data_IF_922485548853
#
_entry.id   IF_922485548853
#
_cell.length_a   1.000
_cell.length_b   1.000
_cell.length_c   1.000
_cell.angle_alpha   90.00
_cell.angle_beta   90.00
_cell.angle_gamma   90.00
#
_symmetry.space_group_name_H-M   'P 1'
#
loop_
_entity.id
_entity.type
_entity.pdbx_description
1 polymer ?
#
# COMPACT_ATOMS: atom_id res chain seq x y z
N UNK A 1 -12.24 5.89 11.10
CA UNK A 1 -10.71 6.46 10.61
C UNK A 1 -10.88 7.23 10.28
N UNK A 2 -9.59 8.13 10.70
CA UNK A 2 -8.79 9.16 10.70
C UNK A 2 -7.93 9.50 8.98
N UNK A 3 -8.01 10.57 8.51
CA UNK A 3 -7.28 11.03 7.56
C UNK A 3 -5.46 11.09 7.61
N UNK A 4 -5.25 11.70 9.04
CA UNK A 4 -4.02 11.36 9.22
C UNK A 4 -3.60 10.72 10.77
N UNK A 5 -2.94 10.06 10.80
CA UNK A 5 -2.04 9.60 11.65
C UNK A 5 -0.46 9.87 11.93
N UNK A 6 -0.17 10.15 13.35
CA UNK A 6 1.62 10.63 13.52
C UNK A 6 1.71 9.48 14.87
N UNK A 7 2.87 9.42 14.28
CA UNK A 7 3.41 7.97 15.38
C UNK A 7 5.34 7.81 15.37
N UNK A 8 6.18 8.04 16.38
CA UNK A 8 7.57 7.97 15.98
C UNK A 8 8.50 8.75 15.05
N UNK A 9 8.04 10.27 15.04
CA UNK A 9 8.22 11.54 14.55
C UNK A 9 7.72 11.07 12.66
N UNK A 10 6.65 9.86 12.24
CA UNK A 10 6.43 9.57 11.19
C UNK A 10 4.67 10.17 11.08
N UNK A 11 4.16 10.04 9.88
CA UNK A 11 2.69 11.04 9.83
C UNK A 11 2.27 10.23 8.43
N UNK A 12 1.20 9.35 8.68
CA UNK A 12 0.97 8.57 7.99
C UNK A 12 -0.84 9.25 7.17
N UNK A 13 -0.43 9.75 5.85
CA UNK A 13 -1.78 10.87 5.76
C UNK A 13 -2.10 10.83 4.29
N UNK A 14 -3.92 10.75 4.67
CA UNK A 14 -4.23 10.55 3.10
C UNK A 14 -4.29 12.11 2.44
N UNK A 15 -3.84 11.79 0.91
CA UNK A 15 -4.08 12.72 0.23
C UNK A 15 -4.92 13.03 -0.63
N UNK A 16 -5.13 14.43 -0.95
CA UNK A 16 -6.35 14.98 -2.19
C UNK A 16 -5.71 15.26 -3.81
N UNK A 17 -6.55 15.70 -4.53
CA UNK A 17 -6.19 15.98 -5.72
C UNK A 17 -5.23 17.37 -6.12
N UNK A 18 -4.52 17.91 -4.82
CA UNK A 18 -4.07 18.90 -4.55
C UNK A 18 -2.48 18.45 -4.81
N UNK A 19 -1.86 17.22 -4.16
CA UNK A 19 -0.72 16.58 -4.19
C UNK A 19 -0.24 15.92 -5.24
N UNK A 20 -1.24 15.69 -6.69
CA UNK A 20 -0.85 15.50 -7.80
C UNK A 20 0.22 15.19 -8.52
N UNK A 21 0.84 16.73 -7.89
CA UNK A 21 2.09 16.75 -8.31
C UNK A 21 3.46 15.66 -7.73
N UNK A 22 3.09 15.87 -6.47
CA UNK A 22 4.04 15.28 -5.39
C UNK A 22 3.93 13.89 -5.57
N UNK A 23 3.11 12.97 -5.78
CA UNK A 23 2.21 11.93 -6.07
C UNK A 23 3.53 11.13 -7.18
N UNK A 24 3.10 12.41 -8.25
CA UNK A 24 3.57 11.93 -9.82
C UNK A 24 5.06 11.38 -8.96
N UNK A 25 6.37 12.76 -8.97
CA UNK A 25 7.07 12.76 -8.92
C UNK A 25 7.62 11.77 -7.83
N UNK A 26 6.71 11.04 -7.11
CA UNK A 26 7.60 9.65 -6.27
C UNK A 26 7.13 8.54 -6.78
N UNK A 27 5.93 8.66 -7.77
CA UNK A 27 6.11 6.96 -8.71
C UNK A 27 6.76 7.06 -9.76
N UNK A 28 7.00 8.16 -10.06
CA UNK A 28 8.25 8.61 -11.56
C UNK A 28 9.57 8.19 -11.04
N UNK A 29 10.06 8.82 -9.82
CA UNK A 29 11.34 8.03 -9.64
C UNK A 29 11.47 6.92 -8.93
N UNK A 30 10.67 6.01 -8.66
CA UNK A 30 10.23 4.58 -8.55
C UNK A 30 9.43 3.92 -9.30
N UNK A 31 9.81 3.88 -10.61
CA UNK A 31 8.87 3.57 -11.81
C UNK A 31 9.36 2.25 -12.29
N UNK A 32 11.03 2.17 -11.98
CA UNK A 32 11.56 0.82 -12.38
C UNK A 32 11.20 -0.47 -11.26
N UNK A 33 11.11 0.11 -9.97
CA UNK A 33 11.19 -0.92 -8.76
C UNK A 33 9.26 -1.46 -8.45
N UNK A 34 8.89 -0.26 -9.03
CA UNK A 34 7.80 -0.40 -8.22
C UNK A 34 6.80 -1.05 -9.55
N UNK A 35 7.05 -0.96 -10.60
CA UNK A 35 6.63 -2.02 -11.98
C UNK A 35 7.18 -3.37 -12.21
N UNK A 36 8.16 -3.58 -11.32
CA UNK A 36 8.79 -4.99 -11.17
C UNK A 36 7.63 -5.86 -10.85
N UNK A 37 6.81 -5.86 -9.77
CA UNK A 37 5.72 -6.48 -9.52
C UNK A 37 4.30 -6.48 -9.25
N UNK A 38 3.98 -5.31 -10.28
CA UNK A 38 2.53 -4.46 -10.33
C UNK A 38 2.17 -5.38 -11.86
N UNK A 39 0.83 -5.19 -12.28
CA UNK A 39 0.19 -4.83 -13.46
C UNK A 39 0.80 -4.01 -13.86
N UNK A 40 0.74 -4.17 -15.76
CA UNK A 40 0.97 -2.90 -16.14
C UNK A 40 -0.23 -1.59 -15.99
N UNK A 41 0.82 -0.57 -16.28
CA UNK A 41 -0.46 0.64 -16.11
C UNK A 41 -0.77 1.60 -17.02
N UNK A 42 -1.94 1.87 -17.09
CA UNK A 42 -2.38 2.49 -18.49
C UNK A 42 -1.14 3.58 -19.02
N UNK A 43 -1.17 3.64 -20.25
CA UNK A 43 -0.46 4.41 -20.82
C UNK A 43 -0.05 6.49 -20.21
N UNK A 44 -1.30 6.69 -19.61
CA UNK A 44 -1.18 8.10 -19.15
C UNK A 44 -1.57 7.85 -17.24
N UNK A 45 -0.68 7.02 -16.93
CA UNK A 45 -0.43 6.45 -15.32
C UNK A 45 0.55 8.13 -14.79
N UNK A 46 1.66 8.07 -15.71
CA UNK A 46 2.33 9.12 -15.59
C UNK A 46 2.10 10.42 -15.86
N UNK A 47 0.64 10.87 -15.32
CA UNK A 47 0.58 11.92 -15.40
C UNK A 47 -0.25 12.79 -14.72
N UNK A 48 -0.10 14.08 -14.35
CA UNK A 48 -0.36 14.92 -13.17
C UNK A 48 -2.27 14.76 -13.31
N UNK A 49 -2.64 14.92 -14.64
CA UNK A 49 -4.33 14.56 -14.47
C UNK A 49 -4.48 12.79 -14.10
N UNK A 50 -4.37 12.11 -14.38
CA UNK A 50 -4.47 10.72 -14.20
C UNK A 50 -4.25 10.78 -12.99
N UNK A 51 -3.29 10.97 -12.10
CA UNK A 51 -2.75 11.12 -10.67
C UNK A 51 -4.00 11.89 -9.73
N UNK A 52 -4.18 13.03 -10.17
CA UNK A 52 -5.39 13.95 -9.62
C UNK A 52 -6.80 13.18 -9.93
N UNK A 53 -6.96 12.67 -10.85
CA UNK A 53 -8.35 11.94 -10.89
C UNK A 53 -8.09 10.64 -9.75
N UNK A 54 -7.10 9.71 -9.87
CA UNK A 54 -6.79 8.59 -8.86
C UNK A 54 -6.80 9.13 -7.76
N UNK A 55 -6.36 10.51 -7.08
CA UNK A 55 -6.44 10.55 -5.25
C UNK A 55 -7.50 11.14 -4.93
N UNK A 56 -8.93 11.91 -6.05
CA UNK A 56 -10.23 12.15 -5.86
C UNK A 56 -10.88 11.15 -5.66
N UNK A 57 -10.59 9.81 -6.67
CA UNK A 57 -11.56 9.23 -6.37
C UNK A 57 -11.27 7.71 -5.41
N UNK A 58 -9.72 7.71 -5.07
CA UNK A 58 -9.61 7.60 -3.83
C UNK A 58 -10.00 7.93 -2.43
N UNK A 59 -10.03 9.08 -2.77
CA UNK A 59 -10.54 9.90 -1.03
C UNK A 59 -11.76 9.47 -1.00
N UNK A 60 -12.82 9.74 -2.26
CA UNK A 60 -13.96 9.59 -2.63
C UNK A 60 -14.62 7.90 -1.51
N UNK A 61 -13.69 7.04 -1.79
CA UNK A 61 -13.79 5.44 -1.72
C UNK A 61 -13.39 5.60 -0.11
N UNK A 62 -12.54 5.94 0.28
CA UNK A 62 -12.21 6.11 1.77
C UNK A 62 -13.19 6.58 2.82
N UNK A 63 -14.34 7.44 2.20
CA UNK A 63 -15.53 8.40 3.02
C UNK A 63 -16.86 6.91 2.53
N UNK A 64 -16.75 6.13 1.69
CA UNK A 64 -17.26 4.96 2.19
C UNK A 64 -16.50 3.71 2.38
N UNK A 65 -15.45 3.56 2.91
CA UNK A 65 -15.16 2.19 3.61
C UNK A 65 -13.99 1.48 2.55
N UNK A 66 -14.21 1.90 1.23
CA UNK A 66 -13.94 0.73 0.38
C UNK A 66 -12.84 0.48 0.12
N UNK A 67 -12.18 1.68 0.23
CA UNK A 67 -10.19 1.50 0.04
C UNK A 67 -9.70 2.96 0.56
N UNK A 68 -8.83 2.73 0.95
CA UNK A 68 -8.08 3.81 1.51
C UNK A 68 -6.43 3.87 1.54
N UNK A 69 -5.48 4.67 0.80
CA UNK A 69 -4.34 4.80 0.95
C UNK A 69 -3.91 5.76 1.67
N UNK A 70 -2.55 5.59 2.05
CA UNK A 70 -1.90 7.11 2.69
C UNK A 70 -0.50 6.80 2.88
N UNK A 71 -0.36 8.24 2.62
CA UNK A 71 1.14 8.42 2.33
C UNK A 71 2.23 8.68 3.33
N UNK A 72 2.78 7.94 3.47
CA UNK A 72 3.98 7.99 4.87
C UNK A 72 5.08 9.52 4.92
N UNK A 73 5.37 10.38 5.49
CA UNK A 73 5.97 11.28 5.72
C UNK A 73 6.83 11.37 7.30
N UNK A 74 8.32 11.86 7.12
CA UNK A 74 8.84 12.18 8.22
C UNK A 74 9.00 13.23 8.69
N UNK A 75 8.73 13.53 10.00
CA UNK A 75 9.13 15.32 10.41
C UNK A 75 10.69 15.89 9.93
N UNK A 76 11.69 14.97 9.96
CA UNK A 76 13.30 14.88 9.61
C UNK A 76 13.09 15.60 7.39
N UNK A 77 12.01 15.08 7.10
CA UNK A 77 11.95 15.16 5.72
C UNK A 77 10.67 16.01 5.15
N UNK A 78 10.35 17.16 5.71
CA UNK A 78 9.35 17.90 5.30
C UNK A 78 8.72 18.00 3.60
N UNK A 79 7.59 17.26 3.50
CA UNK A 79 7.11 17.46 2.27
C UNK A 79 7.26 16.45 1.19
N UNK A 80 8.50 15.49 1.82
CA UNK A 80 8.70 13.99 1.38
C UNK A 80 8.08 12.93 1.46
N UNK A 81 7.74 11.97 0.39
CA UNK A 81 6.70 10.78 -0.18
C UNK A 81 7.98 9.74 0.45
N UNK A 82 7.91 9.37 1.42
CA UNK A 82 8.49 8.04 1.77
C UNK A 82 8.26 6.62 1.59
N UNK A 83 6.93 6.61 1.47
CA UNK A 83 5.97 5.46 0.86
C UNK A 83 4.85 5.44 1.23
N UNK A 84 4.29 4.41 0.89
CA UNK A 84 2.84 4.23 0.60
C UNK A 84 2.10 3.14 1.15
N UNK A 85 0.76 3.36 1.89
CA UNK A 85 0.01 2.05 2.47
C UNK A 85 -1.69 2.18 2.14
N UNK A 86 -1.77 1.01 1.53
CA UNK A 86 -3.27 0.79 0.84
C UNK A 86 -3.85 -0.40 1.73
N UNK A 87 -5.55 -0.05 1.76
CA UNK A 87 -6.23 -1.44 2.42
C UNK A 87 -7.25 -1.11 1.16
N UNK A 88 -7.63 -2.33 0.77
CA UNK A 88 -8.77 -2.55 -0.51
C UNK A 88 -9.28 -3.86 -0.25
N UNK A 89 -10.81 -3.95 -1.07
CA UNK A 89 -11.60 -5.01 -1.30
C UNK A 89 -11.68 -5.91 0.07
N UNK A 90 -12.68 -4.44 0.99
CA UNK A 90 -13.07 -4.24 2.15
C UNK A 90 -14.39 -5.54 1.85
N UNK A 91 -14.65 -6.54 2.63
CA UNK A 91 -15.85 -6.83 3.24
C UNK A 91 -16.29 -6.77 4.51
N UNK A 92 -17.74 -6.53 4.42
CA UNK A 92 -17.75 -6.29 6.23
C UNK A 92 -18.54 -7.60 6.82
N UNK A 93 -18.63 -8.41 6.04
CA UNK A 93 -19.18 -9.98 6.54
C UNK A 93 -18.36 -10.33 6.82
N UNK A 94 -17.41 -10.45 6.22
CA UNK A 94 -16.17 -11.43 6.74
C UNK A 94 -15.25 -10.70 7.62
N UNK A 95 -15.77 -9.37 7.57
CA UNK A 95 -14.64 -8.09 8.35
C UNK A 95 -12.75 -8.55 7.52
N UNK A 96 -12.70 -8.41 6.51
CA UNK A 96 -11.70 -8.47 5.82
C UNK A 96 -11.30 -7.81 4.48
N UNK A 97 -9.95 -7.35 4.36
CA UNK A 97 -9.52 -6.47 3.54
C UNK A 97 -8.08 -7.07 3.03
N UNK A 98 -7.71 -6.43 2.07
CA UNK A 98 -6.16 -6.82 1.55
C UNK A 98 -5.70 -5.55 1.41
N UNK A 99 -4.40 -5.68 1.73
CA UNK A 99 -3.09 -4.38 2.12
C UNK A 99 -2.12 -4.54 0.81
N UNK A 100 -2.17 -3.62 0.77
CA UNK A 100 -0.89 -3.07 -0.24
C UNK A 100 0.33 -1.92 0.07
N UNK A 101 1.65 -2.12 -0.33
CA UNK A 101 2.42 -1.35 0.14
C UNK A 101 3.80 -0.98 -0.46
N UNK A 102 4.12 0.17 -0.18
CA UNK A 102 5.60 0.81 -0.97
C UNK A 102 6.04 1.44 -0.57
N UNK A 103 8.09 1.48 -0.82
CA UNK A 103 8.50 2.09 -0.19
C UNK A 103 9.49 2.93 -1.30
N UNK A 104 10.08 3.89 -1.38
CA UNK A 104 10.56 4.60 -2.08
C UNK A 104 11.65 3.97 -1.97
N UNK A 105 12.75 4.03 -2.91
CA UNK A 105 13.76 3.17 -3.26
C UNK A 105 15.15 3.94 -2.28
N UNK A 106 15.40 4.80 -2.09
CA UNK A 106 16.32 6.08 -1.66
C UNK A 106 15.91 5.79 0.14
N UNK A 107 14.68 5.03 0.68
CA UNK A 107 14.50 5.11 2.00
C UNK A 107 14.39 3.52 2.34
N UNK A 108 14.40 2.25 1.83
CA UNK A 108 14.47 1.07 1.97
C UNK A 108 15.25 0.55 2.91
N UNK A 109 15.02 -0.41 3.41
CA UNK A 109 16.30 -1.33 4.50
C UNK A 109 16.48 -0.45 5.94
N UNK A 110 15.52 0.76 5.77
CA UNK A 110 15.52 1.68 7.10
C UNK A 110 14.66 1.43 8.19
N UNK A 111 13.66 0.27 7.96
CA UNK A 111 12.84 -0.09 8.75
C UNK A 111 11.44 0.33 8.55
N UNK A 112 11.09 1.13 7.46
CA UNK A 112 9.59 2.28 7.41
C UNK A 112 9.12 1.34 7.10
N UNK A 113 9.07 0.59 6.13
CA UNK A 113 8.20 -0.54 5.39
C UNK A 113 7.27 -1.40 6.72
N UNK A 114 8.40 -2.11 7.90
CA UNK A 114 7.95 -2.28 8.88
C UNK A 114 6.83 -1.50 9.51
N UNK A 115 7.81 -0.23 10.30
CA UNK A 115 6.93 0.46 10.95
C UNK A 115 5.44 1.01 10.33
N UNK A 116 5.48 1.28 9.02
CA UNK A 116 4.29 2.07 8.39
C UNK A 116 2.65 0.72 8.36
N UNK A 117 3.32 -0.42 7.83
CA UNK A 117 2.17 -1.36 8.13
C UNK A 117 1.92 -1.84 9.06
N UNK A 118 3.11 -1.90 10.02
CA UNK A 118 2.32 -2.40 11.54
C UNK A 118 1.47 -0.71 11.90
N UNK A 119 1.50 0.09 12.12
CA UNK A 119 0.74 0.65 12.23
C UNK A 119 -0.65 0.99 11.76
N UNK A 120 -0.78 0.84 10.19
CA UNK A 120 -1.47 -0.04 9.49
C UNK A 120 -2.65 -0.70 10.04
N UNK A 121 -2.07 -2.12 10.27
CA UNK A 121 -2.60 -3.21 10.66
C UNK A 121 -3.43 -3.01 12.34
N UNK A 122 -3.00 -1.92 12.99
CA UNK A 122 -3.00 -1.58 14.04
C UNK A 122 -4.59 -0.65 14.11
N UNK A 123 -4.91 0.27 12.92
CA UNK A 123 -5.64 1.15 12.61
C UNK A 123 -6.57 0.75 12.18
N UNK A 124 -6.76 -0.68 10.86
CA UNK A 124 -7.76 -1.67 10.28
C UNK A 124 -8.18 -2.94 11.96
N UNK A 125 -7.32 -3.57 12.21
CA UNK A 125 -7.86 -4.13 13.71
C UNK A 125 -8.42 -3.51 14.54
N UNK A 126 -8.14 -2.36 15.10
CA UNK A 126 -8.55 -1.54 16.31
C UNK A 126 -10.12 -0.22 15.79
N UNK A 127 -9.81 -0.20 14.50
CA UNK A 127 -10.63 1.10 14.09
C UNK A 127 -11.65 0.84 13.28
N UNK A 128 -11.45 -0.37 12.42
CA UNK A 128 -12.30 -0.77 10.88
C UNK A 128 -12.56 -2.27 11.78
N UNK A 129 -12.49 -2.89 12.96
CA UNK A 129 -12.94 -4.05 13.18
C UNK A 129 -12.05 -4.91 12.32
N UNK A 130 -10.91 -4.89 11.42
CA UNK A 130 -10.93 -5.99 10.63
C UNK A 130 -10.67 -7.37 11.28
N UNK A 131 -11.08 -8.30 10.84
CA UNK A 131 -10.78 -9.73 11.31
C UNK A 131 -9.93 -10.40 10.39
N UNK A 132 -9.72 -10.01 9.78
CA UNK A 132 -8.80 -10.96 8.78
C UNK A 132 -8.29 -9.96 7.13
N UNK A 133 -7.21 -9.80 7.37
CA UNK A 133 -6.00 -8.82 6.46
C UNK A 133 -5.22 -9.77 6.02
N UNK A 134 -5.22 -9.51 4.06
CA UNK A 134 -4.62 -10.48 3.20
C UNK A 134 -3.36 -9.84 2.58
N UNK A 135 -2.14 -10.12 2.27
CA UNK A 135 -1.36 -9.54 1.44
C UNK A 135 -1.00 -10.74 0.02
N UNK A 136 -0.68 -10.50 -0.58
CA UNK A 136 -1.21 -11.18 -1.76
C UNK A 136 0.80 -10.90 -2.59
N UNK A 137 1.98 -11.37 -2.70
CA UNK A 137 3.17 -11.11 -2.78
C UNK A 137 4.01 -11.95 -3.93
N UNK A 138 4.66 -11.39 -4.66
CA UNK A 138 5.08 -12.30 -5.66
C UNK A 138 6.25 -12.78 -5.38
N UNK A 139 6.76 -14.16 -5.59
CA UNK A 139 7.45 -15.04 -4.83
C UNK A 139 8.75 -14.59 -4.98
N UNK A 140 9.05 -13.50 -6.05
CA UNK A 140 10.87 -13.53 -6.01
C UNK A 140 10.79 -11.96 -5.05
N UNK A 141 9.53 -11.02 -4.92
CA UNK A 141 9.82 -9.73 -3.52
C UNK A 141 9.93 -10.33 -2.30
N UNK A 142 11.19 -10.73 -2.18
CA UNK A 142 12.37 -11.48 -0.69
C UNK A 142 11.72 -10.21 0.31
N UNK A 143 12.10 -9.15 0.35
CA UNK A 143 11.96 -8.26 0.91
C UNK A 143 10.52 -7.65 1.08
N UNK A 144 9.23 -8.18 0.41
CA UNK A 144 7.97 -7.86 1.22
C UNK A 144 7.81 -8.97 2.06
N UNK A 145 8.18 -10.40 1.67
CA UNK A 145 7.75 -11.74 1.78
C UNK A 145 8.51 -11.69 3.52
N UNK A 146 9.40 -11.40 3.57
CA UNK A 146 10.09 -11.40 4.99
C UNK A 146 9.34 -10.32 6.05
N UNK A 147 9.24 -9.00 5.41
CA UNK A 147 8.54 -7.83 6.32
C UNK A 147 6.95 -8.51 6.58
N UNK A 148 6.06 -8.81 5.89
CA UNK A 148 4.74 -9.28 6.43
C UNK A 148 5.20 -10.83 7.50
N UNK A 149 6.55 -11.43 7.31
CA UNK A 149 6.36 -12.47 8.07
C UNK A 149 6.93 -12.24 9.03
N UNK A 150 7.85 -10.88 9.56
CA UNK A 150 7.97 -10.30 10.55
C UNK A 150 7.12 -9.62 11.60
N UNK A 151 6.16 -9.39 11.13
CA UNK A 151 4.86 -8.99 11.32
C UNK A 151 3.51 -9.69 11.72
N UNK A 152 4.00 -10.80 11.72
CA UNK A 152 3.23 -12.20 11.93
C UNK A 152 2.06 -12.35 10.78
N UNK A 153 2.31 -12.46 10.05
CA UNK A 153 1.27 -12.84 8.60
C UNK A 153 1.69 -14.39 8.46
N UNK A 154 1.09 -14.86 9.00
CA UNK A 154 0.62 -16.46 8.23
C UNK A 154 0.87 -16.86 6.56
N UNK A 155 1.37 -17.83 6.18
CA UNK A 155 1.42 -18.28 4.80
C UNK A 155 0.10 -19.23 4.49
N UNK A 156 -0.82 -19.12 3.18
CA UNK A 156 -1.74 -20.05 3.35
C UNK A 156 -1.80 -20.07 1.81
N UNK A 157 -0.41 -20.32 1.57
CA UNK A 157 0.24 -21.15 -0.27
C UNK A 157 -0.28 -19.58 -1.34
N UNK A 158 -0.25 -20.21 -2.48
CA UNK A 158 -0.28 -20.02 -3.29
C UNK A 158 -1.07 -19.61 -4.23
N UNK A 159 -1.53 -18.15 -4.42
CA UNK A 159 -2.75 -17.75 -5.36
C UNK A 159 -2.01 -18.01 -7.10
N UNK A 160 -2.46 -18.80 -7.50
CA UNK A 160 -1.90 -19.56 -9.06
C UNK A 160 -2.13 -18.25 -9.92
N UNK A 161 -1.56 -18.47 -10.88
CA UNK A 161 -2.25 -17.12 -12.16
C UNK A 161 -3.04 -15.76 -12.03
N UNK A 162 -2.28 -15.16 -10.77
CA UNK A 162 -3.23 -14.08 -9.89
C UNK A 162 -3.40 -12.75 -10.92
N UNK A 163 -1.97 -12.12 -11.03
CA UNK A 163 -1.26 -11.49 -11.84
C UNK A 163 -1.07 -11.28 -12.73
N UNK A 164 -1.50 -10.49 -14.06
CA UNK A 164 -0.54 -10.62 -15.66
C UNK A 164 0.33 -9.58 -15.04
N UNK A 165 1.38 -10.05 -15.28
CA UNK A 165 2.55 -8.87 -15.39
C UNK A 165 3.19 -8.85 -16.36
N UNK A 166 4.07 -8.48 -17.43
CA UNK A 166 4.12 -8.34 -18.66
C UNK A 166 3.76 -8.97 -19.17
N UNK A 167 2.45 -9.29 -19.56
CA UNK A 167 1.95 -9.88 -20.75
C UNK A 167 1.62 -11.82 -19.83
N UNK A 168 2.21 -11.95 -19.07
CA UNK A 168 2.39 -13.49 -18.65
C UNK A 168 1.67 -13.92 -17.14
N UNK A 169 0.73 -14.53 -17.05
CA UNK A 169 0.16 -14.59 -15.69
C UNK A 169 1.58 -15.01 -14.41
N UNK A 170 1.28 -14.48 -13.87
CA UNK A 170 1.96 -14.90 -12.40
C UNK A 170 1.72 -15.21 -10.95
N UNK A 171 2.10 -16.12 -10.40
CA UNK A 171 1.61 -16.40 -9.20
C UNK A 171 1.85 -15.47 -7.92
N UNK A 172 1.23 -15.74 -6.96
CA UNK A 172 1.43 -14.77 -5.84
C UNK A 172 1.39 -15.69 -4.79
N UNK A 173 2.46 -15.71 -3.59
CA UNK A 173 1.96 -15.85 -2.25
C UNK A 173 1.02 -15.44 -1.79
N UNK A 174 0.05 -16.27 -1.09
CA UNK A 174 -1.18 -15.53 0.05
C UNK A 174 -0.35 -15.77 1.33
N UNK A 175 -0.50 -14.51 1.85
CA UNK A 175 -0.14 -14.56 3.37
C UNK A 175 -1.84 -13.49 3.85
N UNK A 176 -1.66 -13.86 5.29
CA UNK A 176 -2.92 -13.30 6.20
C UNK A 176 -2.22 -13.40 7.42
N UNK A 177 -3.01 -12.06 7.61
CA UNK A 177 -2.75 -11.14 9.12
C UNK A 177 -4.08 -11.76 9.82
N UNK A 178 -4.27 -12.26 11.10
CA UNK A 178 -5.62 -12.46 12.11
C UNK A 178 -5.61 -11.68 13.15
N UNK A 179 -6.49 -11.02 13.29
CA UNK A 179 -6.37 -10.62 14.97
C UNK A 179 -7.40 -11.34 16.02
#
# INVERSE_FOLDING_TARGET
MKFEYTFEGMTLKVLDETFAGKVLEFYSRNREEFDRYEAAKPNNFYTTEYIAATLKAEYAALLKGEFGRFFLFSDDLPGEILGSVSFFGVTSINRSCRIGYKIDKNYRQLGLGSLMVKHMLEILTHEKEMHRIEAYIHPQNISSINLVKSLGFISEGTAYSYVKLNGSWQDHLRFVYIS
#
